data_IF_882249102395
#
_entry.id   IF_882249102395
#
_cell.length_a   1.000
_cell.length_b   1.000
_cell.length_c   1.000
_cell.angle_alpha   90.00
_cell.angle_beta   90.00
_cell.angle_gamma   90.00
#
_symmetry.space_group_name_H-M   'P 1'
#
loop_
_entity.id
_entity.type
_entity.pdbx_description
1 polymer ?
#
# COMPACT_ATOMS: atom_id res chain seq x y z
N UNK A 1 16.92 -2.88 7.86
CA UNK A 1 15.73 -3.17 9.21
C UNK A 1 15.67 -4.40 9.43
N UNK A 2 15.73 -4.92 10.67
CA UNK A 2 15.23 -6.44 11.00
C UNK A 2 13.72 -6.45 10.81
N UNK A 3 13.68 -7.73 10.02
CA UNK A 3 12.34 -8.04 9.31
C UNK A 3 11.40 -8.52 10.91
N UNK A 4 10.13 -8.17 11.16
CA UNK A 4 9.79 -8.45 12.61
C UNK A 4 8.74 -10.07 11.86
N UNK A 5 8.88 -11.02 10.91
CA UNK A 5 8.34 -11.94 10.80
C UNK A 5 9.09 -13.02 11.01
N UNK A 6 10.77 -12.91 10.09
CA UNK A 6 11.91 -14.08 10.35
C UNK A 6 13.10 -13.71 11.58
N UNK A 7 13.67 -11.98 11.47
CA UNK A 7 14.57 -11.58 12.20
C UNK A 7 15.92 -11.12 11.61
N UNK A 8 16.07 -11.59 10.45
CA UNK A 8 16.63 -11.10 9.35
C UNK A 8 17.10 -9.98 9.08
N UNK A 9 17.73 -8.74 9.24
CA UNK A 9 18.04 -7.56 8.69
C UNK A 9 18.08 -7.42 7.17
N UNK A 10 17.68 -8.25 6.39
CA UNK A 10 17.11 -7.81 4.78
C UNK A 10 15.86 -7.16 4.96
N UNK A 11 14.80 -6.77 5.76
CA UNK A 11 13.98 -6.17 5.60
C UNK A 11 14.44 -4.32 4.91
N UNK A 12 13.40 -3.75 3.90
CA UNK A 12 13.53 -2.70 3.72
C UNK A 12 11.78 -2.07 3.42
N UNK A 13 12.46 -0.79 3.40
CA UNK A 13 10.90 -0.09 2.78
C UNK A 13 10.98 0.43 1.32
N UNK A 14 9.70 -0.20 0.77
CA UNK A 14 9.51 0.23 -0.48
C UNK A 14 8.27 0.74 -0.46
N UNK A 15 8.09 1.98 -1.74
CA UNK A 15 6.91 3.03 -1.86
C UNK A 15 6.28 2.33 -2.96
N UNK A 16 5.02 1.79 -2.55
CA UNK A 16 4.54 0.91 -3.87
C UNK A 16 2.68 2.22 -4.05
N UNK A 17 2.31 1.97 -5.16
CA UNK A 17 0.72 2.20 -5.51
C UNK A 17 0.10 1.18 -5.02
N UNK A 18 -0.68 1.37 -4.16
CA UNK A 18 -1.69 0.18 -3.56
C UNK A 18 -3.69 0.86 -3.83
N UNK A 19 -4.43 -0.16 -4.34
CA UNK A 19 -5.21 -0.01 -4.64
C UNK A 19 -6.26 -0.80 -3.62
N UNK A 20 -7.06 0.03 -3.13
CA UNK A 20 -8.54 -0.28 -2.56
C UNK A 20 -9.87 -0.20 -2.73
N UNK A 21 -10.71 -1.48 -2.69
CA UNK A 21 -11.94 -1.37 -3.80
C UNK A 21 -11.82 -2.21 -4.34
N UNK A 22 -13.30 -1.62 -5.35
CA UNK A 22 -13.39 -2.98 -6.60
C UNK A 22 -14.23 -1.83 -7.41
N UNK A 23 -13.69 -2.03 -9.16
CA UNK A 23 -14.40 -1.09 -10.03
C UNK A 23 -14.88 0.15 -9.58
N UNK A 24 -16.21 1.20 -9.90
CA UNK A 24 -16.24 2.58 -9.62
C UNK A 24 -15.89 2.85 -8.31
N UNK A 25 -15.48 2.10 -7.07
CA UNK A 25 -14.99 2.61 -5.78
C UNK A 25 -13.71 2.51 -5.23
N UNK A 26 -12.87 2.08 -6.34
CA UNK A 26 -11.45 1.57 -6.40
C UNK A 26 -11.02 2.95 -5.74
N UNK A 27 -10.15 2.83 -4.95
CA UNK A 27 -9.04 4.08 -4.14
C UNK A 27 -7.92 3.88 -4.49
N UNK A 28 -6.96 4.55 -5.18
CA UNK A 28 -5.54 4.03 -5.75
C UNK A 28 -4.80 5.39 -4.82
N UNK A 29 -4.43 4.70 -3.84
CA UNK A 29 -3.04 5.18 -2.77
C UNK A 29 -1.57 5.23 -3.43
N UNK A 30 -0.93 6.19 -3.90
CA UNK A 30 0.71 6.20 -4.02
C UNK A 30 1.04 6.30 -3.28
N UNK A 31 2.71 5.88 -3.34
CA UNK A 31 3.47 6.46 -2.38
C UNK A 31 3.28 5.56 -0.99
N UNK A 32 2.75 4.42 -0.95
CA UNK A 32 2.04 3.84 0.36
C UNK A 32 3.77 2.94 0.41
N UNK A 33 4.52 3.49 2.06
CA UNK A 33 5.49 2.30 2.18
C UNK A 33 4.93 1.06 2.66
N UNK A 34 5.89 -0.18 2.19
CA UNK A 34 5.53 -1.07 2.70
C UNK A 34 7.04 -1.99 2.77
N UNK A 35 6.94 -2.80 4.07
CA UNK A 35 8.39 -3.13 4.72
C UNK A 35 8.18 -4.50 3.88
N UNK A 36 9.53 -4.96 2.71
CA UNK A 36 9.64 -5.87 1.97
C UNK A 36 10.60 -6.85 2.66
N UNK A 37 10.72 -7.68 2.80
CA UNK A 37 12.26 -8.78 3.42
C UNK A 37 12.23 -9.65 2.13
N UNK A 38 13.48 -9.49 1.37
CA UNK A 38 14.30 -10.06 0.37
C UNK A 38 14.76 -11.79 0.85
N UNK A 39 14.61 -11.59 2.26
CA UNK A 39 14.99 -13.05 2.83
C UNK A 39 13.57 -14.31 2.96
N UNK A 40 12.54 -13.59 3.15
CA UNK A 40 11.30 -14.53 3.49
C UNK A 40 10.46 -14.24 2.55
N UNK A 41 10.52 -13.33 1.25
CA UNK A 41 9.53 -12.87 0.85
C UNK A 41 8.39 -12.17 1.42
N UNK A 42 8.45 -11.53 2.64
CA UNK A 42 6.97 -11.02 3.12
C UNK A 42 7.19 -9.79 2.48
N UNK A 43 5.84 -9.03 2.40
CA UNK A 43 5.30 -7.95 2.21
C UNK A 43 4.97 -7.00 3.36
N UNK A 44 4.75 -6.60 4.17
CA UNK A 44 3.89 -5.93 5.23
C UNK A 44 3.35 -4.30 5.56
N UNK A 45 2.70 -3.67 6.16
CA UNK A 45 3.00 -2.61 6.81
C UNK A 45 3.02 -2.40 8.19
N UNK A 46 3.11 -1.12 8.11
CA UNK A 46 3.16 -1.21 9.75
C UNK A 46 1.84 -0.48 10.15
N UNK A 47 1.81 -0.13 11.37
CA UNK A 47 0.29 0.35 11.81
C UNK A 47 0.43 1.54 11.77
N UNK A 48 1.59 2.43 11.95
CA UNK A 48 1.30 4.13 11.26
C UNK A 48 0.76 4.01 10.31
N UNK A 49 1.51 3.20 8.79
CA UNK A 49 1.02 3.38 7.50
C UNK A 49 -0.38 2.91 7.42
N UNK A 50 -0.82 2.14 8.01
CA UNK A 50 -2.07 1.15 8.52
C UNK A 50 -3.31 2.30 8.74
N UNK A 51 -2.64 3.14 9.84
CA UNK A 51 -3.52 4.24 10.33
C UNK A 51 -4.00 4.98 9.54
N UNK A 52 -2.61 5.63 8.45
CA UNK A 52 -2.64 6.77 7.33
C UNK A 52 -3.81 6.24 6.17
N UNK A 53 -3.56 4.78 6.07
CA UNK A 53 -4.08 4.76 4.84
C UNK A 53 -6.03 4.94 5.39
N UNK A 54 -5.93 4.36 6.89
CA UNK A 54 -7.63 4.64 7.17
C UNK A 54 -7.97 5.96 7.27
N UNK A 55 -6.78 6.84 7.41
CA UNK A 55 -7.25 8.38 7.51
C UNK A 55 -8.07 8.78 6.20
N UNK A 56 -6.90 8.22 4.95
CA UNK A 56 -7.69 8.59 4.13
C UNK A 56 -8.43 8.16 3.21
N UNK A 57 -9.07 6.90 3.89
CA UNK A 57 -10.16 6.16 3.46
C UNK A 57 -11.53 7.04 3.84
N UNK A 58 -11.29 7.42 5.14
CA UNK A 58 -12.25 8.14 5.78
C UNK A 58 -12.42 9.31 5.31
N UNK A 59 -11.92 10.24 4.45
CA UNK A 59 -11.68 12.00 4.37
C UNK A 59 -11.48 11.52 2.75
N UNK A 60 -11.82 10.75 2.34
CA UNK A 60 -11.48 10.00 0.27
C UNK A 60 -12.03 11.07 -0.25
N UNK A 61 -12.94 12.04 0.15
CA UNK A 61 -13.50 13.10 -0.77
C UNK A 61 -12.84 14.13 -1.33
N UNK A 62 -12.80 14.73 -0.13
CA UNK A 62 -11.05 16.02 0.38
C UNK A 62 -9.57 15.46 -0.29
N UNK A 63 -9.25 14.21 -0.26
CA UNK A 63 -7.85 14.00 -0.21
C UNK A 63 -7.82 13.47 -1.47
N UNK A 64 -8.27 13.17 -2.61
CA UNK A 64 -8.73 12.37 -3.62
C UNK A 64 -9.11 13.49 -5.06
N UNK A 65 -7.76 13.45 -5.74
CA UNK A 65 -7.89 14.03 -7.17
C UNK A 65 -8.45 12.95 -8.17
N UNK A 66 -9.75 13.48 -9.13
CA UNK A 66 -9.75 12.52 -10.29
C UNK A 66 -8.57 12.33 -11.21
N UNK A 67 -8.53 11.56 -11.54
CA UNK A 67 -7.91 11.36 -13.06
C UNK A 67 -8.02 9.95 -13.70
N UNK A 68 -8.02 10.17 -15.10
CA UNK A 68 -8.35 9.25 -15.91
C UNK A 68 -7.28 7.99 -16.29
N UNK A 69 -7.10 6.93 -15.50
CA UNK A 69 -6.49 5.65 -15.61
C UNK A 69 -6.70 4.52 -16.71
N UNK A 70 -6.06 4.42 -17.65
CA UNK A 70 -5.94 2.87 -18.33
C UNK A 70 -6.03 1.31 -17.32
N UNK A 71 -6.94 0.96 -17.42
CA UNK A 71 -7.21 -0.41 -16.62
C UNK A 71 -7.09 -1.64 -17.42
N UNK A 72 -6.53 -2.34 -17.01
CA UNK A 72 -6.59 -3.97 -17.67
C UNK A 72 -7.43 -4.70 -16.74
N UNK A 73 -7.77 -5.73 -17.61
CA UNK A 73 -8.70 -7.27 -16.66
C UNK A 73 -7.86 -8.25 -16.99
N UNK A 74 -7.21 -8.99 -16.18
CA UNK A 74 -6.55 -10.10 -16.70
C UNK A 74 -7.55 -11.28 -16.79
N UNK A 75 -6.96 -12.20 -17.97
CA UNK A 75 -8.14 -13.17 -18.57
C UNK A 75 -7.05 -14.47 -18.66
#
# INVERSE_FOLDING_TARGET
>A
MICDTCGHKEASIRHVTRSYGKGKNILIIENVPVVTCSHCGQSYLTAETLHEIERIKLHKSNLTQERKVPVAVFG
#
